data_IF_994312752292
#
_entry.id   IF_994312752292
#
_cell.length_a   1.000
_cell.length_b   1.000
_cell.length_c   1.000
_cell.angle_alpha   90.00
_cell.angle_beta   90.00
_cell.angle_gamma   90.00
#
_symmetry.space_group_name_H-M   'P 1'
#
loop_
_entity.id
_entity.type
_entity.pdbx_description
1 polymer ?
#
# COMPACT_ATOMS: atom_id res chain seq x y z
N UNK A 1 -22.21 -18.88 -12.02
CA UNK A 1 -21.23 -19.15 -11.40
C UNK A 1 -19.87 -18.68 -12.35
N UNK A 2 -19.42 -17.65 -11.71
CA UNK A 2 -18.21 -17.31 -12.49
C UNK A 2 -16.99 -17.57 -12.60
N UNK A 3 -16.12 -18.43 -12.70
CA UNK A 3 -15.19 -19.34 -12.84
C UNK A 3 -14.07 -18.17 -12.87
N UNK A 4 -13.32 -17.43 -11.82
CA UNK A 4 -12.03 -17.06 -11.63
C UNK A 4 -10.96 -17.62 -11.90
N UNK A 5 -10.70 -17.96 -14.01
CA UNK A 5 -9.74 -18.57 -13.67
C UNK A 5 -8.16 -18.21 -12.98
N UNK A 6 -7.80 -19.35 -11.74
CA UNK A 6 -6.24 -18.49 -11.02
C UNK A 6 -5.47 -18.53 -12.39
N UNK A 7 -4.41 -17.41 -12.02
CA UNK A 7 -3.46 -17.38 -12.65
C UNK A 7 -2.81 -18.49 -12.44
N UNK A 8 -2.13 -19.01 -13.82
CA UNK A 8 -1.64 -20.21 -14.07
C UNK A 8 -0.15 -19.57 -14.36
N UNK A 9 0.64 -20.51 -13.78
CA UNK A 9 2.45 -20.52 -13.93
C UNK A 9 2.97 -19.26 -13.12
N UNK A 10 2.15 -18.72 -11.96
CA UNK A 10 2.67 -18.10 -11.17
C UNK A 10 2.21 -17.63 -9.65
N UNK A 11 2.97 -18.51 -8.79
CA UNK A 11 2.36 -18.42 -7.34
C UNK A 11 2.89 -17.17 -6.82
N UNK A 12 3.71 -16.46 -7.56
CA UNK A 12 4.91 -15.31 -6.76
C UNK A 12 4.37 -13.75 -7.56
N UNK A 13 3.50 -13.19 -6.30
CA UNK A 13 2.82 -12.14 -6.60
C UNK A 13 3.97 -11.11 -5.89
N UNK A 14 4.35 -10.58 -6.71
CA UNK A 14 5.60 -9.51 -5.82
C UNK A 14 4.54 -8.26 -6.06
N UNK A 15 4.28 -7.49 -4.62
CA UNK A 15 3.95 -6.46 -4.16
C UNK A 15 4.59 -5.67 -3.30
N UNK A 16 4.36 -4.26 -3.27
CA UNK A 16 4.74 -3.48 -2.12
C UNK A 16 3.56 -2.42 -1.82
N UNK A 17 3.78 -2.36 -0.40
CA UNK A 17 2.59 -1.44 0.21
C UNK A 17 3.18 0.26 0.17
N UNK A 18 2.44 0.44 0.14
CA UNK A 18 2.26 2.34 0.23
C UNK A 18 2.06 2.98 1.26
N UNK A 19 1.90 3.50 1.78
CA UNK A 19 1.44 4.48 3.09
C UNK A 19 1.59 5.54 3.16
N UNK A 20 0.95 6.91 3.52
CA UNK A 20 0.73 8.17 3.22
C UNK A 20 0.30 8.29 4.40
N UNK A 21 0.53 9.32 5.48
CA UNK A 21 0.37 9.94 6.59
C UNK A 21 0.21 11.23 6.45
N UNK A 22 -1.15 11.37 6.61
CA UNK A 22 -1.47 12.53 6.76
C UNK A 22 -1.81 13.77 7.96
N UNK A 23 -0.90 14.19 8.61
CA UNK A 23 -1.26 15.14 9.57
C UNK A 23 -1.89 16.66 9.59
N UNK A 24 -1.93 17.06 10.85
CA UNK A 24 -2.27 18.30 10.87
C UNK A 24 -0.94 19.30 10.59
N UNK A 25 0.14 18.88 10.34
CA UNK A 25 1.40 19.66 10.12
C UNK A 25 2.07 19.11 9.19
N UNK A 26 2.08 17.65 8.77
CA UNK A 26 2.68 16.94 7.64
C UNK A 26 2.42 16.13 6.92
N UNK A 27 3.21 15.63 5.67
CA UNK A 27 2.57 14.38 5.31
C UNK A 27 3.75 13.63 4.97
N UNK A 28 3.62 12.21 5.35
CA UNK A 28 4.34 11.02 5.63
C UNK A 28 4.31 10.08 4.53
N UNK A 29 5.40 9.42 4.17
CA UNK A 29 5.06 8.31 2.84
C UNK A 29 6.20 7.82 2.82
N UNK A 30 5.80 6.25 3.24
CA UNK A 30 6.65 5.55 3.63
C UNK A 30 6.36 3.86 2.49
N UNK A 31 6.80 2.98 2.26
CA UNK A 31 6.98 1.91 1.36
C UNK A 31 7.38 0.78 2.14
N UNK A 32 7.43 -0.74 1.64
CA UNK A 32 7.58 -1.64 1.81
C UNK A 32 9.22 -2.23 0.84
N UNK A 33 8.61 -1.38 -0.38
CA UNK A 33 9.51 -1.44 -1.42
C UNK A 33 10.80 -1.44 -0.99
N UNK A 34 12.33 -1.64 -1.17
CA UNK A 34 13.82 -1.62 -0.83
C UNK A 34 14.05 -0.14 -1.62
N UNK A 35 13.37 0.56 -2.29
CA UNK A 35 13.68 1.47 -3.07
C UNK A 35 12.79 2.58 -2.92
N UNK A 36 13.13 3.93 -3.03
CA UNK A 36 11.90 5.02 -3.12
C UNK A 36 11.13 4.75 -4.66
N UNK A 37 9.71 4.66 -4.40
CA UNK A 37 9.57 4.81 -5.47
C UNK A 37 8.12 5.87 -5.57
N UNK A 38 8.07 6.19 -6.87
CA UNK A 38 6.92 7.55 -6.83
C UNK A 38 6.18 6.82 -7.83
N UNK A 39 4.66 6.98 -7.41
CA UNK A 39 3.69 6.34 -7.37
C UNK A 39 3.10 7.61 -8.20
N UNK A 40 3.00 8.38 -9.46
CA UNK A 40 1.87 9.58 -10.05
C UNK A 40 0.84 9.59 -9.85
N UNK A 41 0.47 8.58 -10.05
CA UNK A 41 -1.31 8.64 -9.73
C UNK A 41 -1.90 8.70 -8.33
N UNK A 42 -0.96 8.58 -7.59
CA UNK A 42 -1.55 8.50 -6.29
C UNK A 42 -0.99 9.39 -5.23
N UNK A 43 0.55 10.12 -5.23
CA UNK A 43 1.17 11.36 -4.80
C UNK A 43 2.44 11.74 -5.98
N UNK A 44 2.87 13.18 -6.24
CA UNK A 44 4.11 13.76 -6.85
C UNK A 44 5.17 13.70 -6.22
N UNK A 45 4.79 13.20 -5.05
CA UNK A 45 6.33 13.13 -4.13
C UNK A 45 6.73 11.03 -3.87
N UNK A 46 8.02 10.70 -3.86
CA UNK A 46 8.28 9.27 -3.63
C UNK A 46 7.83 9.25 -2.31
N UNK A 47 7.55 8.19 -2.35
CA UNK A 47 7.55 6.85 -1.10
C UNK A 47 9.04 6.58 -0.78
N UNK A 48 9.12 6.97 0.62
CA UNK A 48 10.56 6.14 1.11
C UNK A 48 10.64 4.64 1.20
N UNK A 49 11.48 3.90 0.73
CA UNK A 49 11.41 2.70 0.52
C UNK A 49 12.04 2.46 2.31
N UNK A 50 11.37 1.71 2.76
CA UNK A 50 11.76 1.07 4.35
C UNK A 50 11.72 -0.69 4.09
N UNK A 51 11.81 -0.86 3.23
CA UNK A 51 12.13 -2.79 3.34
C UNK A 51 11.14 -3.24 4.48
N UNK A 52 12.24 -4.00 5.31
CA UNK A 52 11.86 -4.97 6.18
C UNK A 52 11.77 -3.93 7.86
N UNK A 53 12.20 -2.73 7.20
CA UNK A 53 11.65 -1.68 8.41
C UNK A 53 10.46 -1.56 8.49
N UNK A 54 9.68 -1.86 7.69
CA UNK A 54 8.13 -1.54 7.40
C UNK A 54 7.70 -3.19 7.61
N UNK A 55 6.84 -3.65 8.57
CA UNK A 55 5.76 -4.34 8.29
C UNK A 55 4.36 -3.91 8.27
N UNK A 56 3.48 -4.35 7.19
CA UNK A 56 1.58 -4.18 7.27
C UNK A 56 1.09 -5.79 7.30
N UNK A 57 0.37 -5.34 8.31
CA UNK A 57 -0.81 -6.67 8.53
C UNK A 57 -1.30 -7.17 7.66
N UNK A 58 -2.39 -7.84 8.21
CA UNK A 58 -3.09 -7.99 6.78
C UNK A 58 -4.58 -7.88 7.40
N UNK A 59 -4.89 -6.35 6.20
CA UNK A 59 -6.10 -6.27 6.65
C UNK A 59 -7.47 -6.85 6.17
N UNK A 60 -8.41 -7.21 7.02
CA UNK A 60 -9.38 -8.56 7.00
C UNK A 60 -10.78 -7.34 6.49
N UNK A 61 -11.19 -8.09 5.87
CA UNK A 61 -12.74 -7.68 4.42
C UNK A 61 -13.81 -7.41 5.47
N UNK A 62 -13.51 -8.08 6.78
CA UNK A 62 -15.05 -8.20 7.45
C UNK A 62 -15.82 -7.18 7.78
N UNK A 63 -16.52 -6.75 7.62
CA UNK A 63 -17.88 -5.31 7.80
C UNK A 63 -18.87 -5.31 8.95
N UNK A 64 -18.04 -6.00 10.11
CA UNK A 64 -18.34 -6.26 11.57
C UNK A 64 -18.20 -4.60 12.10
N UNK A 65 -19.22 -4.69 13.00
CA UNK A 65 -19.36 -3.71 13.95
C UNK A 65 -18.58 -3.30 15.08
N UNK A 66 -17.29 -4.08 14.71
CA UNK A 66 -16.02 -4.11 15.35
C UNK A 66 -14.94 -3.25 15.14
N UNK A 67 -14.17 -2.44 15.27
CA UNK A 67 -13.27 -1.89 14.79
C UNK A 67 -12.09 -2.72 14.28
N UNK A 68 -12.23 -2.78 12.75
CA UNK A 68 -11.44 -3.71 11.90
C UNK A 68 -10.40 -2.84 12.23
N UNK A 69 -9.06 -3.24 12.81
CA UNK A 69 -8.19 -2.88 12.91
C UNK A 69 -7.28 -3.53 12.17
N UNK A 70 -6.65 -2.93 10.93
CA UNK A 70 -5.06 -3.04 10.80
C UNK A 70 -3.99 -2.36 11.42
N UNK A 71 -3.14 -3.12 11.18
CA UNK A 71 -1.74 -2.77 12.01
C UNK A 71 -0.48 -2.53 10.98
N UNK A 72 -0.29 -1.37 10.99
CA UNK A 72 0.57 -0.77 10.81
C UNK A 72 2.24 -0.88 11.59
N UNK A 73 3.06 -1.67 11.52
CA UNK A 73 4.23 -1.71 12.34
C UNK A 73 5.52 -1.68 11.93
N UNK A 74 5.76 -0.20 12.59
CA UNK A 74 6.99 0.41 11.94
C UNK A 74 8.55 -0.35 12.94
N UNK A 75 9.16 -1.07 12.36
CA UNK A 75 10.55 -1.26 12.98
C UNK A 75 11.94 -0.64 12.67
N UNK A 76 12.11 0.65 13.09
CA UNK A 76 13.41 1.06 12.65
C UNK A 76 13.79 2.51 13.01
N UNK A 77 14.54 3.42 13.04
CA UNK A 77 14.95 4.65 13.13
C UNK A 77 14.87 4.88 11.34
N UNK A 78 14.18 5.49 10.94
CA UNK A 78 14.16 6.03 9.21
C UNK A 78 14.26 7.41 10.33
N UNK A 79 15.16 8.56 9.32
CA UNK A 79 15.42 9.64 9.95
C UNK A 79 14.19 11.01 9.34
N UNK A 80 13.61 10.41 8.34
CA UNK A 80 12.41 10.83 7.73
C UNK A 80 10.89 10.26 8.54
N UNK A 81 10.93 9.40 9.22
CA UNK A 81 10.13 8.56 9.99
C UNK A 81 10.17 9.41 11.71
N UNK A 82 11.14 9.24 12.23
CA UNK A 82 11.22 10.14 13.52
C UNK A 82 10.68 11.22 13.72
N UNK A 83 10.66 12.39 13.06
CA UNK A 83 9.57 13.15 13.59
C UNK A 83 8.08 12.88 13.47
N UNK A 84 7.52 11.80 12.72
CA UNK A 84 6.37 10.79 13.23
C UNK A 84 6.43 10.14 14.26
N UNK A 85 6.93 9.28 14.57
CA UNK A 85 7.26 9.23 15.71
C UNK A 85 7.10 9.97 17.35
N UNK A 86 8.07 10.84 17.13
CA UNK A 86 8.46 11.72 18.34
C UNK A 86 7.55 12.79 18.61
N UNK A 87 6.52 13.31 17.66
CA UNK A 87 5.75 14.09 18.05
C UNK A 87 4.37 14.94 16.61
N UNK A 88 4.35 13.67 15.66
CA UNK A 88 3.82 13.96 14.93
C UNK A 88 2.02 14.05 15.49
N UNK A 89 1.18 14.99 15.68
CA UNK A 89 -0.06 14.76 15.96
C UNK A 89 -0.78 13.37 15.27
N UNK A 90 -0.60 12.14 15.52
CA UNK A 90 -0.85 10.86 14.86
C UNK A 90 -2.61 10.82 14.87
N UNK A 91 -2.70 11.03 16.45
CA UNK A 91 -4.57 11.04 16.61
C UNK A 91 -5.10 12.13 15.64
N UNK A 92 -5.86 10.99 15.12
CA UNK A 92 -7.01 11.67 14.10
C UNK A 92 -6.59 12.16 12.73
N UNK A 93 -5.41 11.78 12.24
CA UNK A 93 -4.42 12.05 11.11
C UNK A 93 -5.50 11.18 9.88
N UNK A 94 -5.19 11.12 8.66
CA UNK A 94 -5.55 10.55 7.61
C UNK A 94 -4.51 9.56 7.54
N UNK A 95 -4.91 8.38 7.07
CA UNK A 95 -4.41 7.15 6.56
C UNK A 95 -5.02 6.29 5.61
N UNK A 96 -3.98 6.50 4.68
CA UNK A 96 -4.21 5.85 3.17
C UNK A 96 -3.37 5.05 2.73
N UNK A 97 -3.66 3.82 2.87
CA UNK A 97 -2.48 2.95 2.47
C UNK A 97 -3.28 1.86 0.84
N UNK A 98 -2.07 1.63 -0.21
CA UNK A 98 -2.19 1.04 -1.24
C UNK A 98 -1.28 -0.28 -1.28
N UNK A 99 -1.92 -1.14 -2.48
CA UNK A 99 -0.91 -2.11 -2.95
C UNK A 99 -0.51 -2.32 -4.24
N UNK A 100 0.53 -1.87 -4.41
CA UNK A 100 1.18 -2.02 -5.77
C UNK A 100 2.23 -3.41 -6.11
N UNK A 101 1.34 -3.43 -7.20
CA UNK A 101 1.89 -4.40 -8.08
C UNK A 101 2.73 -4.66 -9.02
N UNK A 102 4.03 -5.61 -8.85
CA UNK A 102 5.04 -5.44 -9.78
C UNK A 102 5.11 -7.13 -10.62
N UNK A 103 5.57 -6.53 -11.77
CA UNK A 103 5.89 -7.67 -13.01
C UNK A 103 6.99 -8.23 -12.71
N UNK A 104 7.46 -9.36 -13.78
CA UNK A 104 8.80 -9.98 -13.70
C UNK A 104 9.74 -9.55 -13.21
N UNK A 105 9.86 -8.10 -14.13
CA UNK A 105 11.29 -7.17 -14.36
C UNK A 105 10.95 -6.51 -13.28
N UNK A 106 10.59 -6.39 -12.06
CA UNK A 106 10.63 -5.71 -11.42
C UNK A 106 9.91 -4.05 -11.16
N UNK A 107 9.00 -3.77 -12.67
CA UNK A 107 8.41 -2.36 -13.20
C UNK A 107 6.91 -2.34 -12.23
N UNK A 108 6.89 -1.66 -11.81
CA UNK A 108 5.23 -1.12 -11.05
C UNK A 108 4.23 -1.09 -12.24
N UNK A 109 3.17 -1.82 -12.21
CA UNK A 109 2.06 -2.52 -12.92
C UNK A 109 1.12 -0.77 -12.68
N UNK A 110 1.47 0.08 -13.71
CA UNK A 110 0.51 1.28 -13.39
C UNK A 110 -0.85 0.98 -14.48
N UNK A 111 -0.73 0.58 -15.57
CA UNK A 111 -1.96 -0.05 -16.15
C UNK A 111 -1.86 -2.16 -16.85
N UNK A 112 -3.50 -1.75 -16.57
CA UNK A 112 -4.24 -3.14 -16.64
C UNK A 112 -4.85 -3.17 -18.16
N UNK A 113 -4.51 -3.77 -18.79
CA UNK A 113 -5.69 -4.28 -19.86
C UNK A 113 -6.60 -4.62 -20.05
N UNK A 114 -7.12 -5.03 -18.54
CA UNK A 114 -8.27 -5.69 -18.21
C UNK A 114 -9.88 -5.15 -18.73
N UNK A 115 -10.56 -5.08 -19.62
CA UNK A 115 -11.48 -4.65 -19.86
C UNK A 115 -12.05 -5.15 -18.44
N UNK A 116 -12.84 -4.11 -18.06
CA UNK A 116 -13.92 -4.60 -17.39
C UNK A 116 -15.05 -4.61 -18.12
N UNK A 117 -15.66 -6.41 -18.18
CA UNK A 117 -16.64 -6.56 -19.09
C UNK A 117 -18.31 -6.23 -18.02
N UNK A 118 -18.79 -5.82 -17.69
CA UNK A 118 -20.09 -5.60 -16.98
C UNK A 118 -20.51 -6.66 -18.01
N UNK A 119 -21.18 -7.77 -17.07
CA UNK A 119 -22.20 -8.65 -18.03
C UNK A 119 -23.45 -7.79 -18.53
N UNK A 120 -22.98 -7.42 -19.56
CA UNK A 120 -24.31 -7.11 -20.28
C UNK A 120 -25.34 -8.05 -21.04
N UNK A 121 -25.93 -8.39 -20.02
CA UNK A 121 -27.69 -8.81 -20.52
C UNK A 121 -27.58 -10.51 -21.06
N UNK A 122 -28.33 -11.30 -20.84
CA UNK A 122 -28.58 -12.52 -20.95
C UNK A 122 -29.16 -12.76 -22.22
#
# INVERSE_FOLDING_TARGET
MNIIAPVEDTNVIRYADFVRITTASAVYRFSTAPTAITVAAVDALPFTGLSQLVSIGSATRDIKSTANETTVTLVGIDTTMLSLVLGAGIKGSQIEMWHGFFDAAGNLITTSNAVWINSSNY
#
